data_IF_977756362736
#
_entry.id   IF_977756362736
#
_cell.length_a   1.000
_cell.length_b   1.000
_cell.length_c   1.000
_cell.angle_alpha   90.00
_cell.angle_beta   90.00
_cell.angle_gamma   90.00
#
_symmetry.space_group_name_H-M   'P 1'
#
loop_
_entity.id
_entity.type
_entity.pdbx_description
1 polymer ?
#
# COMPACT_ATOMS: atom_id res chain seq x y z
N UNK A 1 -12.25 0.87 -1.17
CA UNK A 1 -11.74 -0.34 -0.51
C UNK A 1 -11.67 -1.65 -0.87
N UNK A 2 -10.57 -2.49 -0.16
CA UNK A 2 -10.76 -3.64 -0.22
C UNK A 2 -10.57 -4.79 0.93
N UNK A 3 -11.06 -5.86 0.93
CA UNK A 3 -11.04 -6.31 2.18
C UNK A 3 -9.86 -7.64 2.23
N UNK A 4 -8.72 -7.61 2.59
CA UNK A 4 -7.68 -8.75 2.37
C UNK A 4 -7.33 -8.95 3.97
N UNK A 5 -7.29 -10.07 4.30
CA UNK A 5 -7.37 -11.27 5.45
C UNK A 5 -7.85 -10.62 6.75
N UNK A 6 -9.13 -10.32 6.55
CA UNK A 6 -9.98 -9.45 7.36
C UNK A 6 -9.60 -8.01 8.04
N UNK A 7 -8.67 -7.03 7.46
CA UNK A 7 -8.21 -6.37 7.04
C UNK A 7 -8.67 -5.54 6.09
N UNK A 8 -9.02 -3.77 5.89
CA UNK A 8 -9.15 -3.14 5.13
C UNK A 8 -8.21 -2.72 4.82
N UNK A 9 -8.20 -2.11 3.50
CA UNK A 9 -7.05 -1.34 2.91
C UNK A 9 -7.97 -0.61 1.43
N UNK A 10 -7.62 0.82 1.85
CA UNK A 10 -8.01 1.73 0.66
C UNK A 10 -6.65 2.47 -0.78
N UNK A 11 -7.19 1.62 -2.34
CA UNK A 11 -6.40 2.07 -3.14
C UNK A 11 -6.28 3.65 -3.32
N UNK A 12 -5.17 4.12 -2.71
CA UNK A 12 -4.25 5.54 -3.02
C UNK A 12 -3.72 5.99 -4.18
N UNK A 13 -3.22 4.44 -4.82
CA UNK A 13 -2.69 4.58 -6.14
C UNK A 13 -2.83 3.76 -7.23
N UNK A 14 -3.21 4.07 -8.47
CA UNK A 14 -3.31 3.02 -9.63
C UNK A 14 -2.77 3.47 -10.60
N UNK A 15 -0.84 3.04 -10.74
CA UNK A 15 -0.25 3.12 -11.99
C UNK A 15 -0.53 2.22 -13.08
N UNK A 16 -1.05 2.97 -14.26
CA UNK A 16 -1.38 1.38 -15.68
C UNK A 16 -2.54 0.47 -15.11
N UNK A 17 -3.35 0.91 -14.31
CA UNK A 17 -4.34 0.01 -14.26
C UNK A 17 -3.87 -1.06 -13.51
N UNK A 18 -2.64 -0.93 -12.57
CA UNK A 18 -2.05 -2.07 -12.11
C UNK A 18 -2.82 -3.17 -10.68
N UNK A 19 -3.58 -2.62 -10.55
CA UNK A 19 -4.35 -3.18 -8.82
C UNK A 19 -5.38 -4.11 -9.53
N UNK A 20 -5.52 -5.36 -9.72
CA UNK A 20 -6.51 -6.63 -10.08
C UNK A 20 -6.73 -6.89 -8.93
N UNK A 21 -7.85 -7.08 -8.07
CA UNK A 21 -8.13 -7.65 -6.83
C UNK A 21 -8.22 -9.24 -6.73
N UNK A 22 -8.55 -9.57 -7.23
CA UNK A 22 -8.18 -11.22 -7.72
C UNK A 22 -6.91 -11.53 -7.33
N UNK A 23 -6.16 -11.29 -8.04
CA UNK A 23 -4.73 -11.61 -8.12
C UNK A 23 -3.66 -11.36 -6.97
N UNK A 24 -4.83 -9.58 -6.23
CA UNK A 24 -4.16 -9.18 -5.01
C UNK A 24 -4.36 -10.12 -3.97
N UNK A 25 -5.33 -10.91 -4.01
CA UNK A 25 -5.90 -11.73 -3.03
C UNK A 25 -5.54 -13.21 -2.60
N UNK A 26 -5.01 -13.61 -4.21
CA UNK A 26 -4.28 -14.92 -4.36
C UNK A 26 -2.93 -14.55 -3.57
N UNK A 27 -2.19 -13.76 -3.86
CA UNK A 27 -0.61 -13.69 -3.52
C UNK A 27 -0.65 -12.86 -2.05
N UNK A 28 -1.72 -12.46 -1.73
CA UNK A 28 -1.35 -11.72 -0.15
C UNK A 28 -0.98 -13.31 0.81
N UNK A 29 0.02 -12.46 1.81
CA UNK A 29 0.24 -13.40 2.75
C UNK A 29 -0.09 -12.43 4.05
N UNK A 30 -0.50 -12.90 5.20
CA UNK A 30 -1.01 -12.44 5.82
C UNK A 30 0.42 -11.69 6.53
N UNK A 31 1.68 -12.23 6.77
CA UNK A 31 3.05 -11.38 6.81
C UNK A 31 2.92 -9.87 6.80
N UNK A 32 1.86 -9.58 5.46
CA UNK A 32 1.42 -8.26 4.95
C UNK A 32 0.81 -7.71 5.57
N UNK A 33 -0.14 -7.94 6.70
CA UNK A 33 -0.86 -7.07 7.84
C UNK A 33 -0.21 -6.36 8.50
N UNK A 34 1.04 -6.40 8.74
CA UNK A 34 1.64 -6.02 10.11
C UNK A 34 2.30 -4.61 9.27
N UNK A 35 2.31 -4.07 8.04
CA UNK A 35 2.65 -3.24 7.29
C UNK A 35 1.71 -2.18 7.09
N UNK A 36 1.91 -1.07 6.95
CA UNK A 36 0.70 0.26 6.94
C UNK A 36 -0.08 0.31 5.79
N UNK A 37 1.24 0.06 4.33
CA UNK A 37 0.63 0.18 3.05
C UNK A 37 1.21 -1.18 2.63
N UNK A 38 0.81 -1.69 1.37
CA UNK A 38 1.18 -2.39 0.62
C UNK A 38 1.14 -2.00 -1.14
N UNK A 39 2.52 -2.05 -1.52
CA UNK A 39 2.92 -1.62 -2.84
C UNK A 39 2.77 -3.12 -4.03
N UNK A 40 1.62 -3.25 -4.46
CA UNK A 40 2.16 -4.20 -6.01
C UNK A 40 2.81 -3.51 -7.13
N UNK A 41 3.44 -4.44 -7.65
CA UNK A 41 4.19 -3.94 -8.86
C UNK A 41 4.63 -5.05 -9.74
N UNK A 42 4.12 -5.10 -10.67
CA UNK A 42 4.47 -6.50 -12.10
C UNK A 42 5.67 -6.16 -13.21
N UNK A 43 6.34 -7.54 -12.62
CA UNK A 43 7.74 -7.97 -13.07
C UNK A 43 7.23 -9.39 -13.62
N UNK A 44 7.81 -8.96 -15.23
CA UNK A 44 7.33 -10.07 -16.56
C UNK A 44 6.16 -10.72 -15.51
N UNK A 45 4.86 -9.98 -15.46
CA UNK A 45 3.52 -10.44 -15.98
C UNK A 45 3.11 -11.05 -14.59
N UNK A 46 4.33 -10.81 -13.43
CA UNK A 46 3.75 -11.84 -11.95
C UNK A 46 3.58 -10.36 -11.00
N UNK A 47 3.01 -10.55 -10.49
CA UNK A 47 2.03 -9.52 -9.05
C UNK A 47 3.64 -9.36 -8.04
N UNK A 48 4.23 -8.81 -7.22
CA UNK A 48 5.09 -8.82 -6.88
C UNK A 48 4.35 -7.21 -5.08
N UNK A 49 3.79 -8.35 -3.76
CA UNK A 49 3.57 -7.65 -3.12
C UNK A 49 4.90 -6.98 -1.84
N UNK A 50 4.45 -6.06 -1.50
CA UNK A 50 6.05 -5.49 -0.40
C UNK A 50 5.38 -4.70 0.14
N UNK A 51 5.19 -4.87 1.11
CA UNK A 51 4.65 -4.00 2.89
C UNK A 51 5.88 -3.11 3.20
N UNK A 52 5.27 -2.25 3.36
CA UNK A 52 5.99 -0.21 4.16
C UNK A 52 5.24 0.16 5.26
N UNK A 53 6.00 0.69 6.15
CA UNK A 53 5.40 1.12 7.43
C UNK A 53 5.12 2.73 6.85
N UNK A 54 4.05 3.27 7.46
CA UNK A 54 4.20 4.68 7.68
C UNK A 54 5.51 5.32 8.26
N UNK A 55 5.72 6.64 7.95
CA UNK A 55 6.80 7.43 8.50
C UNK A 55 7.28 7.84 9.58
N UNK A 56 6.09 7.71 10.50
CA UNK A 56 6.05 7.91 12.18
C UNK A 56 6.33 6.87 12.38
N UNK A 57 6.86 5.57 12.41
CA UNK A 57 6.95 4.56 12.73
C UNK A 57 8.80 4.69 13.21
N UNK A 58 9.16 4.95 14.19
CA UNK A 58 10.45 5.23 14.48
C UNK A 58 11.70 4.29 14.95
N UNK A 59 11.41 2.43 14.63
CA UNK A 59 11.62 1.72 14.84
C UNK A 59 11.74 0.21 14.06
N UNK A 60 11.80 1.20 12.70
CA UNK A 60 11.82 0.48 11.38
C UNK A 60 12.86 0.85 10.29
N UNK A 61 13.33 -0.11 9.37
CA UNK A 61 14.38 -0.09 8.60
C UNK A 61 13.95 0.92 7.32
N UNK A 62 14.49 1.66 7.33
CA UNK A 62 14.70 2.97 6.14
C UNK A 62 14.00 1.85 4.73
N UNK A 63 14.33 1.74 4.47
CA UNK A 63 14.41 0.92 3.21
C UNK A 63 12.49 -0.07 3.45
N UNK A 64 12.10 -0.14 4.67
CA UNK A 64 10.82 -0.42 4.60
C UNK A 64 9.68 0.63 4.73
N UNK A 65 9.93 2.06 4.66
CA UNK A 65 9.42 2.90 5.14
C UNK A 65 8.97 3.56 3.66
N UNK A 66 7.38 3.94 3.88
CA UNK A 66 6.45 4.73 2.40
C UNK A 66 7.18 5.68 1.67
N UNK A 67 8.17 6.76 2.59
CA UNK A 67 9.26 7.88 1.73
C UNK A 67 9.90 7.08 0.68
N UNK A 68 10.44 5.84 0.59
CA UNK A 68 11.40 5.27 0.13
C UNK A 68 10.71 4.26 -1.40
N UNK A 69 9.45 4.69 -1.29
CA UNK A 69 8.36 3.96 -2.26
C UNK A 69 9.13 4.39 -3.55
N UNK A 70 9.26 5.84 -4.34
CA UNK A 70 10.08 5.88 -5.05
C UNK A 70 11.58 5.22 -5.44
N UNK A 71 12.76 5.41 -4.55
CA UNK A 71 13.99 4.38 -5.37
C UNK A 71 13.63 2.78 -5.17
N UNK A 72 12.28 2.30 -4.38
CA UNK A 72 12.37 1.10 -4.39
C UNK A 72 11.16 0.64 -5.65
N UNK A 73 10.42 1.52 -6.52
CA UNK A 73 10.29 1.57 -8.25
C UNK A 73 11.15 1.50 -8.97
N UNK A 74 12.37 2.95 -8.52
CA UNK A 74 13.37 2.65 -9.53
C UNK A 74 13.51 1.61 -9.36
N UNK A 75 14.68 0.97 -8.48
CA UNK A 75 15.17 -0.37 -8.37
C UNK A 75 14.89 -1.71 -8.98
N UNK A 76 13.44 -1.61 -8.97
CA UNK A 76 13.06 -3.02 -8.63
C UNK A 76 11.68 -2.99 -9.71
N UNK A 77 11.64 -1.88 -10.12
CA UNK A 77 9.95 -1.62 -11.03
C UNK A 77 10.98 -1.46 -12.90
N UNK A 78 10.81 -2.05 -13.07
CA UNK A 78 11.24 -1.42 -14.63
C UNK A 78 10.58 -0.32 -15.20
N UNK A 79 11.76 0.78 -16.45
CA UNK A 79 10.70 1.25 -16.66
C UNK A 79 9.18 1.01 -17.46
N UNK A 80 8.09 1.81 -16.74
CA UNK A 80 7.17 1.70 -17.35
C UNK A 80 6.26 0.59 -16.61
N UNK A 81 6.79 -0.34 -15.51
CA UNK A 81 6.15 -1.22 -14.94
C UNK A 81 4.48 -0.57 -14.48
N UNK A 82 3.32 -1.74 -14.58
CA UNK A 82 2.44 -1.13 -13.45
C UNK A 82 2.63 -1.25 -12.31
N UNK A 83 1.67 -0.41 -11.62
CA UNK A 83 2.32 -0.45 -9.40
C UNK A 83 0.53 0.11 -9.59
N UNK A 84 0.41 -0.27 -7.91
CA UNK A 84 -0.04 0.17 -6.88
C UNK A 84 0.13 0.56 -5.71
N UNK A 85 -0.68 1.09 -5.16
CA UNK A 85 -0.64 1.23 -3.31
C UNK A 85 -2.09 1.24 -3.11
N UNK A 86 -1.86 0.70 -2.09
CA UNK A 86 -2.57 0.41 -0.89
C UNK A 86 -2.33 0.70 0.51
N UNK A 87 -3.11 1.78 0.99
CA UNK A 87 -3.04 2.09 2.41
C UNK A 87 -4.13 1.33 3.25
N UNK A 88 -3.21 0.80 4.11
CA UNK A 88 -4.03 0.05 5.20
C UNK A 88 -4.97 1.22 6.43
N UNK A 89 -6.31 0.80 6.54
CA UNK A 89 -7.33 1.62 7.02
C UNK A 89 -7.42 1.08 8.40
N UNK A 90 -6.62 2.17 9.03
CA UNK A 90 -6.44 2.09 10.68
C UNK A 90 -7.89 2.98 10.84
N UNK A 91 -8.98 1.96 12.21
CA UNK A 91 -10.13 3.30 12.48
C UNK A 91 -9.40 3.59 13.60
N UNK A 92 -8.24 4.32 14.07
CA UNK A 92 -7.73 5.13 14.59
C UNK A 92 -6.92 6.97 13.84
N UNK A 93 -8.16 6.91 12.48
CA UNK A 93 -8.39 8.53 13.08
C UNK A 93 -9.53 8.64 13.77
N UNK A 94 -8.79 9.50 14.74
CA UNK A 94 -9.96 9.97 16.16
C UNK A 94 -10.48 11.21 15.10
N UNK A 95 -11.77 11.68 15.66
CA UNK A 95 -12.40 12.50 15.19
C UNK A 95 -11.60 13.68 14.84
N UNK A 96 -11.74 13.99 13.55
CA UNK A 96 -11.14 15.50 12.85
C UNK A 96 -11.36 15.76 11.73
N UNK A 97 -12.51 15.21 10.99
CA UNK A 97 -13.40 15.91 9.87
C UNK A 97 -14.71 15.46 10.00
N UNK A 98 -15.34 16.06 11.19
CA UNK A 98 -17.16 16.65 11.49
C UNK A 98 -16.71 17.77 12.04
N UNK A 99 -15.79 18.54 12.44
CA UNK A 99 -16.03 20.32 13.10
C UNK A 99 -15.76 21.17 12.39
N UNK A 100 -16.10 20.83 10.93
CA UNK A 100 -16.45 22.72 10.23
C UNK A 100 -17.65 22.81 9.03
N UNK A 101 -18.86 22.49 9.71
CA UNK A 101 -20.03 22.85 9.30
C UNK A 101 -20.28 24.16 10.39
N UNK A 102 -21.26 25.08 10.04
CA UNK A 102 -21.19 26.36 10.60
C UNK A 102 -19.80 27.35 11.17
N UNK A 103 -19.46 28.21 11.04
CA UNK A 103 -20.55 29.55 10.13
C UNK A 103 -19.52 30.28 9.10
#
# INVERSE_FOLDING_TARGET
MVELFGKTYELIEDHKAGFQESVVKERYSDILAKYDYIVGDWGYDQLRLKGFYDNRHVKVPVDTKIDTLDDYLYEYCNFGCAYFVLKKWSSSKSLSTALFHHE
#
